data_IF_339568787320
#
_entry.id   IF_339568787320
#
_cell.length_a   1.000
_cell.length_b   1.000
_cell.length_c   1.000
_cell.angle_alpha   90.00
_cell.angle_beta   90.00
_cell.angle_gamma   90.00
#
_symmetry.space_group_name_H-M   'P 1'
#
loop_
_entity.id
_entity.type
_entity.pdbx_description
1 polymer ?
#
# COMPACT_ATOMS: atom_id res chain seq x y z
N UNK A 1 19.93 2.77 9.66
CA UNK A 1 19.71 4.21 9.28
C UNK A 1 18.56 4.53 8.35
N UNK A 2 17.81 5.17 8.13
CA UNK A 2 16.70 5.14 7.36
C UNK A 2 17.08 6.40 6.27
N UNK A 3 17.54 6.14 4.64
CA UNK A 3 17.20 7.14 3.88
C UNK A 3 16.70 7.85 3.43
N UNK A 4 16.72 8.84 2.73
CA UNK A 4 15.31 9.75 1.60
C UNK A 4 14.95 8.81 0.59
N UNK A 5 16.04 7.77 0.02
CA UNK A 5 15.84 6.98 -0.90
C UNK A 5 14.97 5.92 -0.60
N UNK A 6 14.80 5.23 0.71
CA UNK A 6 14.18 4.19 1.00
C UNK A 6 12.53 4.89 1.38
N UNK A 7 12.50 6.29 1.74
CA UNK A 7 11.18 6.91 1.94
C UNK A 7 10.10 7.21 0.37
N UNK A 8 11.36 7.52 -0.24
CA UNK A 8 10.77 8.05 -1.47
C UNK A 8 10.49 6.82 -2.05
N UNK A 9 10.95 5.42 -2.41
CA UNK A 9 10.47 3.85 -2.66
C UNK A 9 9.57 3.99 -1.95
N UNK A 10 9.04 4.08 -1.53
CA UNK A 10 7.74 3.70 -0.39
C UNK A 10 6.85 4.68 -0.61
N UNK A 11 6.85 5.75 -0.59
CA UNK A 11 5.84 6.95 -0.39
C UNK A 11 5.67 7.78 -1.71
N UNK A 12 5.92 7.24 -2.89
CA UNK A 12 6.55 7.53 -4.19
C UNK A 12 5.72 6.52 -5.01
N UNK A 13 5.52 5.40 -4.53
CA UNK A 13 4.35 4.46 -5.00
C UNK A 13 3.09 4.92 -5.71
N UNK A 14 2.96 4.79 -7.21
CA UNK A 14 1.87 5.24 -7.43
C UNK A 14 0.45 4.36 -7.15
N UNK A 15 -0.31 4.30 -6.61
CA UNK A 15 -1.87 4.31 -6.03
C UNK A 15 -2.59 4.22 -6.69
N UNK A 16 -2.97 5.37 -7.88
CA UNK A 16 -4.19 5.60 -8.25
C UNK A 16 -4.85 4.31 -9.29
N UNK A 17 -4.78 3.49 -9.52
CA UNK A 17 -5.26 2.34 -10.12
C UNK A 17 -5.55 1.74 -8.58
N UNK A 18 -5.51 1.56 -7.56
CA UNK A 18 -5.96 1.01 -6.42
C UNK A 18 -6.50 1.95 -6.31
N UNK A 19 -6.79 2.55 -5.60
CA UNK A 19 -7.93 4.27 -5.12
C UNK A 19 -9.13 3.63 -6.13
N UNK A 20 -8.94 4.20 -7.27
CA UNK A 20 -10.07 3.98 -8.21
C UNK A 20 -10.93 2.54 -8.38
N UNK A 21 -10.16 1.50 -8.34
CA UNK A 21 -11.19 0.02 -7.91
C UNK A 21 -12.05 0.44 -6.47
N UNK A 22 -11.40 1.04 -5.29
CA UNK A 22 -12.06 1.03 -3.82
C UNK A 22 -12.96 1.82 -3.96
N UNK A 23 -12.73 2.84 -5.08
CA UNK A 23 -13.67 3.80 -4.85
C UNK A 23 -15.04 3.37 -5.69
N UNK A 24 -14.66 2.61 -6.46
CA UNK A 24 -16.10 1.90 -7.48
C UNK A 24 -17.08 1.27 -6.30
N UNK A 25 -18.73 1.63 -6.80
CA UNK A 25 -19.68 1.39 -5.90
C UNK A 25 -20.04 0.29 -5.93
N UNK A 26 -19.81 -0.56 -7.35
CA UNK A 26 -20.61 -1.88 -7.20
C UNK A 26 -19.44 -2.91 -7.03
N UNK A 27 -18.04 -2.77 -7.91
CA UNK A 27 -16.86 -3.68 -7.74
C UNK A 27 -15.93 -3.29 -6.79
N UNK A 28 -15.81 -2.01 -6.19
CA UNK A 28 -15.43 -1.84 -4.94
C UNK A 28 -15.81 -1.56 -3.81
N UNK A 29 -15.24 -1.31 -3.07
CA UNK A 29 -15.91 -0.45 -1.52
C UNK A 29 -16.85 0.58 -1.38
N UNK A 30 -16.80 1.63 -2.39
CA UNK A 30 -17.15 2.64 -2.65
C UNK A 30 -16.88 3.76 -1.86
N UNK A 31 -15.52 3.89 -1.36
CA UNK A 31 -14.78 4.86 -0.98
C UNK A 31 -15.24 6.20 -1.71
N UNK A 32 -15.10 7.29 -0.71
CA UNK A 32 -15.35 8.97 -1.29
C UNK A 32 -13.77 8.91 -1.69
N UNK A 33 -13.36 10.01 -2.73
CA UNK A 33 -11.79 10.07 -2.88
C UNK A 33 -10.92 10.56 -1.45
N UNK A 34 -11.61 11.00 -0.32
CA UNK A 34 -11.21 11.69 0.52
C UNK A 34 -10.60 10.75 1.20
N UNK A 35 -11.36 9.45 1.72
CA UNK A 35 -11.21 8.65 2.55
C UNK A 35 -10.30 7.41 1.50
N UNK A 36 -10.43 7.37 0.53
CA UNK A 36 -9.34 6.75 -0.64
C UNK A 36 -7.84 7.62 -0.46
N UNK A 37 -8.07 8.44 -0.47
CA UNK A 37 -6.56 9.58 0.22
C UNK A 37 -5.83 9.25 1.50
N UNK A 38 -6.94 9.38 2.09
CA UNK A 38 -6.54 8.99 3.74
C UNK A 38 -5.95 7.61 3.55
N UNK A 39 -6.36 6.53 3.11
CA UNK A 39 -5.97 5.12 3.88
C UNK A 39 -4.90 5.05 2.62
N UNK A 40 -5.04 5.67 1.89
CA UNK A 40 -3.34 5.78 0.83
C UNK A 40 -2.29 6.13 2.01
N UNK A 41 -2.58 7.05 2.19
CA UNK A 41 -1.14 7.48 2.96
C UNK A 41 -1.21 6.53 4.17
N UNK A 42 -1.93 6.18 4.91
CA UNK A 42 -2.23 5.38 6.21
C UNK A 42 -1.29 3.84 6.08
N UNK A 43 -1.49 3.58 4.62
CA UNK A 43 -0.90 2.11 3.81
C UNK A 43 0.35 2.49 3.57
N UNK A 44 0.95 3.40 3.27
CA UNK A 44 1.96 3.86 2.72
C UNK A 44 3.10 4.04 4.32
N UNK A 45 2.49 4.71 5.13
CA UNK A 45 3.31 4.48 6.60
C UNK A 45 3.30 3.01 6.60
N UNK A 46 2.32 2.18 6.75
CA UNK A 46 2.59 0.70 7.16
C UNK A 46 3.30 0.09 6.63
N UNK A 47 3.32 0.09 5.27
CA UNK A 47 4.47 -0.48 4.21
C UNK A 47 5.77 -0.14 4.86
N UNK A 48 6.15 1.36 5.01
CA UNK A 48 7.11 1.99 5.41
C UNK A 48 7.71 1.42 6.99
N UNK A 49 6.76 1.00 7.25
CA UNK A 49 7.34 0.61 8.96
C UNK A 49 7.51 -0.97 8.67
N UNK A 50 6.88 -1.39 8.02
CA UNK A 50 7.85 -2.96 7.69
C UNK A 50 8.77 -2.99 7.01
N UNK A 51 9.23 -1.91 6.09
CA UNK A 51 10.22 -2.29 5.45
C UNK A 51 11.34 -1.71 6.67
N UNK A 52 11.13 -0.56 7.46
CA UNK A 52 12.18 -0.36 8.51
C UNK A 52 12.55 -1.12 9.34
N UNK A 53 11.15 -1.98 9.68
CA UNK A 53 10.95 -2.80 11.06
C UNK A 53 10.51 -4.61 10.63
N UNK A 54 11.54 -5.56 9.99
CA UNK A 54 10.72 -6.07 8.83
C UNK A 54 10.76 -7.34 10.10
N UNK A 55 11.00 -7.31 11.19
CA UNK A 55 10.83 -8.17 12.39
C UNK A 55 10.11 -8.38 13.22
N UNK A 56 9.42 -6.83 13.37
CA UNK A 56 8.06 -6.41 14.11
C UNK A 56 7.12 -6.70 14.01
N UNK A 57 6.15 -7.45 14.81
CA UNK A 57 5.02 -7.38 14.24
C UNK A 57 4.12 -6.45 14.14
N UNK A 58 3.71 -5.84 12.87
CA UNK A 58 2.55 -4.57 12.66
C UNK A 58 1.55 -5.20 11.83
N UNK A 59 0.44 -4.71 13.09
CA UNK A 59 -1.34 -5.14 12.37
C UNK A 59 -1.21 -3.85 11.80
N UNK A 60 -1.67 -3.86 10.24
CA UNK A 60 -2.76 -2.80 9.82
C UNK A 60 -4.46 -2.40 10.49
N UNK A 61 -4.62 -1.47 10.35
CA UNK A 61 -5.77 -1.19 10.97
C UNK A 61 -7.10 -1.94 9.46
N UNK A 62 -8.61 -1.90 9.87
CA UNK A 62 -9.36 -2.85 8.63
C UNK A 62 -9.31 -2.12 7.46
N UNK A 63 -8.95 -0.49 7.06
CA UNK A 63 -9.10 -0.18 5.63
C UNK A 63 -7.55 -0.21 5.40
N UNK A 64 -7.09 -0.44 6.20
CA UNK A 64 -5.37 -0.30 5.37
C UNK A 64 -5.21 -1.42 4.74
N UNK A 65 -6.02 -2.70 5.30
CA UNK A 65 -5.73 -4.00 5.29
C UNK A 65 -6.75 -4.92 4.09
N UNK A 66 -7.45 -3.92 3.61
CA UNK A 66 -8.76 -3.88 2.51
C UNK A 66 -7.42 -2.91 1.40
N UNK A 67 -7.12 -2.29 1.62
CA UNK A 67 -6.48 -1.61 0.43
C UNK A 67 -5.29 -2.53 0.28
N UNK A 68 -4.53 -2.72 1.23
CA UNK A 68 -3.32 -4.01 0.77
C UNK A 68 -4.18 -5.00 0.20
N UNK A 69 -5.17 -5.50 0.58
CA UNK A 69 -5.97 -6.86 -0.53
C UNK A 69 -6.05 -6.22 -2.16
N UNK A 70 -6.82 -5.03 -2.36
CA UNK A 70 -6.22 -4.49 -3.37
C UNK A 70 -5.44 -3.99 -4.54
N UNK A 71 -3.99 -3.90 -3.96
CA UNK A 71 -3.44 -3.84 -4.04
C UNK A 71 -2.31 -5.28 -4.40
N UNK A 72 -2.85 -6.30 -3.65
CA UNK A 72 -2.12 -7.65 -3.88
C UNK A 72 -2.65 -8.43 -5.05
N UNK A 73 -4.41 -8.03 -5.14
CA UNK A 73 -4.98 -8.87 -6.38
C UNK A 73 -4.38 -8.18 -8.08
N UNK A 74 -4.10 -6.99 -7.54
CA UNK A 74 -2.98 -6.32 -8.90
C UNK A 74 -1.73 -6.88 -8.82
N UNK A 75 -1.72 -8.66 -9.58
CA UNK A 75 -0.69 -9.12 -8.86
C UNK A 75 0.75 -8.33 -9.18
N UNK A 76 0.76 -8.47 -11.38
CA UNK A 76 1.78 -7.85 -11.34
C UNK A 76 2.37 -6.13 -11.45
N UNK A 77 1.08 -5.47 -10.67
CA UNK A 77 1.59 -4.16 -10.28
C UNK A 77 2.41 -4.50 -9.19
N UNK A 78 1.25 -5.37 -8.03
CA UNK A 78 1.90 -5.40 -6.86
C UNK A 78 3.38 -5.55 -6.72
N UNK A 79 4.21 -7.25 -7.55
CA UNK A 79 4.98 -7.22 -7.43
C UNK A 79 6.49 -6.33 -8.27
N UNK A 80 5.74 -5.65 -9.10
CA UNK A 80 6.56 -4.52 -9.32
C UNK A 80 6.59 -3.28 -8.41
N UNK A 81 5.40 -2.97 -7.76
CA UNK A 81 5.83 -2.07 -6.83
C UNK A 81 6.70 -2.76 -5.14
N UNK A 82 6.38 -3.68 -5.10
CA UNK A 82 7.23 -4.36 -4.08
C UNK A 82 8.58 -4.16 -4.58
N UNK A 83 9.23 -4.70 -5.52
CA UNK A 83 10.36 -4.71 -5.94
C UNK A 83 10.78 -2.77 -5.62
N UNK A 84 10.21 -2.14 -6.39
CA UNK A 84 10.39 -1.06 -6.30
C UNK A 84 10.82 -0.20 -5.15
N UNK A 85 9.91 -0.89 -3.77
CA UNK A 85 9.51 -0.36 -2.52
C UNK A 85 10.41 -1.35 -1.58
N UNK A 86 10.58 -2.24 -2.00
CA UNK A 86 11.49 -3.40 -0.72
C UNK A 86 12.70 -4.33 -1.52
N UNK A 87 12.53 -4.32 -2.54
CA UNK A 87 13.24 -5.32 -3.14
C UNK A 87 13.35 -6.69 -3.49
N UNK A 88 11.90 -7.11 -2.46
CA UNK A 88 11.42 -8.84 -2.55
C UNK A 88 10.14 -8.64 -2.47
N UNK A 89 9.52 -9.41 -2.54
CA UNK A 89 8.14 -9.41 -2.82
C UNK A 89 7.33 -9.49 -1.15
N UNK A 90 6.44 -8.53 -0.74
CA UNK A 90 5.66 -8.89 0.18
C UNK A 90 4.58 -9.54 0.46
N UNK A 91 4.73 -10.52 1.38
CA UNK A 91 3.93 -11.50 1.27
C UNK A 91 2.86 -10.89 2.55
N UNK A 92 1.28 -10.86 2.27
CA UNK A 92 0.31 -10.83 3.26
C UNK A 92 0.72 -11.25 4.28
#
# INVERSE_FOLDING_TARGET
MISNFDMDAVFGLDLTAIKTKLMHHQSGEGWSALHADSVEREYKRFLFLMKTFPTEQTAPSVDVDTFWHYHILDTMKYAADCEQAFGYFLHH
#
